data_IF_177730571946
#
_entry.id   IF_177730571946
#
_cell.length_a   1.000
_cell.length_b   1.000
_cell.length_c   1.000
_cell.angle_alpha   90.00
_cell.angle_beta   90.00
_cell.angle_gamma   90.00
#
_symmetry.space_group_name_H-M   'P 1'
#
loop_
_entity.id
_entity.type
_entity.pdbx_description
1 polymer ?
#
# COMPACT_ATOMS: atom_id res chain seq x y z
N UNK A 1 6.57 3.33 7.52
CA UNK A 1 5.33 3.32 7.96
C UNK A 1 5.92 3.06 9.57
N UNK A 2 6.76 1.97 9.24
CA UNK A 2 7.04 1.49 11.10
C UNK A 2 7.36 2.61 12.44
N UNK A 3 8.35 3.25 11.56
CA UNK A 3 8.64 5.02 12.62
C UNK A 3 7.37 5.37 12.91
N UNK A 4 6.33 5.67 12.09
CA UNK A 4 5.34 6.30 12.34
C UNK A 4 4.48 5.39 13.36
N UNK A 5 3.95 4.27 13.22
CA UNK A 5 3.31 3.61 14.50
C UNK A 5 3.76 3.54 15.70
N UNK A 6 4.75 3.88 15.79
CA UNK A 6 6.16 3.40 16.96
C UNK A 6 5.60 5.13 17.22
N UNK A 7 5.99 6.01 16.86
CA UNK A 7 5.71 7.32 17.09
C UNK A 7 4.01 7.59 17.48
N UNK A 8 3.22 6.91 17.03
CA UNK A 8 1.79 7.13 17.73
C UNK A 8 1.78 5.65 18.82
N UNK A 9 2.46 5.11 18.83
CA UNK A 9 2.29 4.47 20.51
C UNK A 9 2.62 5.25 21.21
N UNK A 10 4.22 5.72 21.39
CA UNK A 10 4.45 6.87 22.39
C UNK A 10 3.59 8.03 22.43
N UNK A 11 3.00 8.38 21.68
CA UNK A 11 1.64 9.63 21.62
C UNK A 11 0.75 9.08 22.72
N UNK A 12 0.01 8.12 22.07
CA UNK A 12 -1.14 7.11 23.07
C UNK A 12 -0.53 6.76 24.39
N UNK A 13 0.79 5.99 24.60
CA UNK A 13 1.11 6.23 26.02
C UNK A 13 1.32 7.50 27.06
N UNK A 14 1.90 8.77 26.38
CA UNK A 14 2.06 10.17 26.84
C UNK A 14 0.63 10.38 27.28
N UNK A 15 -0.57 10.19 26.63
CA UNK A 15 -1.48 10.76 26.65
C UNK A 15 -2.34 9.78 27.91
N UNK A 16 -2.03 8.65 27.97
CA UNK A 16 -2.46 8.04 29.19
C UNK A 16 -1.90 8.00 30.40
N UNK A 17 -0.51 8.85 30.53
CA UNK A 17 0.48 8.91 31.24
C UNK A 17 0.08 10.54 31.60
N UNK A 18 -1.04 11.27 31.46
CA UNK A 18 -1.20 12.51 31.65
C UNK A 18 -0.28 13.63 31.47
N UNK A 19 0.80 13.11 30.02
CA UNK A 19 1.46 14.04 29.45
C UNK A 19 2.36 14.47 30.36
N UNK A 20 3.34 13.08 31.35
CA UNK A 20 4.21 13.11 32.00
C UNK A 20 5.36 12.99 31.51
N UNK A 21 5.42 12.94 29.94
CA UNK A 21 6.37 12.18 29.42
C UNK A 21 7.61 12.98 28.94
N UNK A 22 6.55 14.27 27.11
CA UNK A 22 7.40 15.56 26.80
C UNK A 22 6.77 16.57 27.39
N UNK A 23 7.76 17.53 27.30
CA UNK A 23 7.61 19.14 27.56
C UNK A 23 6.92 19.60 26.18
N UNK A 24 6.15 20.43 26.73
CA UNK A 24 5.42 21.79 25.46
C UNK A 24 5.81 22.06 24.20
N UNK A 25 7.29 21.70 23.95
CA UNK A 25 8.15 22.27 22.79
C UNK A 25 7.82 20.89 22.39
N UNK A 26 8.35 19.68 22.81
CA UNK A 26 8.32 18.17 22.32
C UNK A 26 6.84 17.88 21.78
N UNK A 27 5.67 18.74 22.94
CA UNK A 27 4.16 17.85 22.03
C UNK A 27 4.00 18.53 21.25
N UNK A 28 4.46 20.14 20.85
CA UNK A 28 4.01 20.60 19.25
C UNK A 28 4.93 20.14 18.41
N UNK A 29 6.03 19.67 18.51
CA UNK A 29 6.98 18.74 17.50
C UNK A 29 6.43 17.79 17.06
N UNK A 30 6.15 16.83 17.89
CA UNK A 30 5.64 15.53 18.14
C UNK A 30 4.10 15.46 16.91
N UNK A 31 3.18 16.38 17.69
CA UNK A 31 2.25 16.81 17.16
C UNK A 31 2.19 17.22 15.48
N UNK A 32 3.36 18.28 15.44
CA UNK A 32 3.42 18.56 13.62
C UNK A 32 3.67 17.15 12.95
N UNK A 33 4.53 15.73 13.41
CA UNK A 33 5.08 15.20 12.78
C UNK A 33 4.14 13.56 12.91
N UNK A 34 3.01 13.84 13.83
CA UNK A 34 1.86 12.89 13.91
C UNK A 34 0.96 13.35 12.21
N UNK A 35 0.69 15.16 12.51
CA UNK A 35 -0.04 14.94 11.35
C UNK A 35 0.73 14.65 9.83
N UNK A 36 1.80 14.76 9.24
CA UNK A 36 2.47 14.79 8.04
C UNK A 36 2.33 12.96 8.36
N UNK A 37 2.42 12.09 9.20
CA UNK A 37 2.46 10.56 9.08
C UNK A 37 1.13 10.17 8.95
N UNK A 38 0.36 10.62 9.45
CA UNK A 38 -1.15 10.65 8.88
C UNK A 38 -1.62 10.52 7.62
N UNK A 39 -1.18 11.76 6.90
CA UNK A 39 -1.01 12.13 5.49
C UNK A 39 -0.13 10.78 5.11
N UNK A 40 0.43 10.62 5.59
CA UNK A 40 1.62 9.53 4.62
C UNK A 40 1.17 8.52 4.50
N UNK A 41 0.20 7.87 5.47
CA UNK A 41 -0.20 6.68 5.73
C UNK A 41 -1.56 6.46 5.15
N UNK A 42 -2.43 8.09 5.17
CA UNK A 42 -3.52 8.02 4.61
C UNK A 42 -3.65 7.31 2.60
N UNK A 43 -2.52 8.05 2.44
CA UNK A 43 -2.11 7.81 1.04
C UNK A 43 -0.95 7.21 0.56
N UNK A 44 -0.27 5.80 1.04
CA UNK A 44 0.46 5.17 1.02
C UNK A 44 0.39 3.77 -0.36
N UNK A 45 -1.06 4.03 -0.33
CA UNK A 45 -1.30 3.41 -1.81
C UNK A 45 -0.97 4.02 -2.89
N UNK A 46 -0.93 5.57 -3.06
CA UNK A 46 -0.83 6.15 -3.97
C UNK A 46 0.81 6.19 -4.43
N UNK A 47 1.60 6.32 -3.36
CA UNK A 47 2.89 6.13 -3.21
C UNK A 47 3.48 4.49 -3.95
N UNK A 48 2.86 3.20 -3.88
CA UNK A 48 2.51 1.75 -4.25
C UNK A 48 2.30 2.51 -6.14
N UNK A 49 1.04 2.89 -6.13
CA UNK A 49 0.53 2.72 -7.58
C UNK A 49 1.68 3.76 -8.55
N UNK A 50 2.17 4.46 -7.79
CA UNK A 50 3.14 5.13 -8.46
C UNK A 50 4.63 4.78 -8.98
N UNK A 51 4.75 3.94 -7.86
CA UNK A 51 6.12 2.91 -8.58
C UNK A 51 5.97 1.90 -9.20
N UNK A 52 4.35 1.44 -9.16
CA UNK A 52 4.28 0.42 -10.11
C UNK A 52 4.23 0.94 -11.51
N UNK A 53 3.32 1.91 -11.80
CA UNK A 53 3.79 2.85 -13.08
C UNK A 53 4.86 3.17 -13.51
N UNK A 54 5.47 3.65 -12.75
CA UNK A 54 7.20 3.91 -13.15
C UNK A 54 7.79 2.41 -13.09
N UNK A 55 7.76 1.81 -12.73
CA UNK A 55 8.35 0.05 -13.05
C UNK A 55 7.47 -0.52 -14.29
N UNK A 56 6.33 0.36 -14.40
CA UNK A 56 6.19 0.27 -16.20
C UNK A 56 6.32 0.40 -17.36
N UNK A 57 6.76 1.29 -17.18
CA UNK A 57 6.87 2.64 -18.11
C UNK A 57 8.63 2.40 -18.61
N UNK A 58 9.28 1.94 -17.65
CA UNK A 58 10.39 2.07 -17.47
C UNK A 58 10.94 0.76 -16.80
N UNK A 59 10.44 -0.35 -17.82
CA UNK A 59 10.66 -1.80 -17.27
C UNK A 59 12.13 -2.05 -17.05
N UNK A 60 13.32 -1.93 -18.19
CA UNK A 60 14.40 -2.18 -18.58
C UNK A 60 15.59 -1.72 -17.48
N UNK A 61 15.24 0.08 -17.13
CA UNK A 61 16.05 0.26 -16.06
C UNK A 61 15.62 0.01 -14.71
N UNK A 62 14.30 -0.22 -14.38
CA UNK A 62 13.67 -0.43 -13.28
C UNK A 62 14.14 -1.80 -12.73
N UNK A 63 14.42 -2.76 -13.87
CA UNK A 63 15.18 -4.04 -13.35
C UNK A 63 16.85 -3.75 -12.91
N UNK A 64 17.44 -3.29 -13.72
CA UNK A 64 18.98 -2.80 -13.72
C UNK A 64 19.16 -2.24 -12.04
N UNK A 65 17.86 -1.33 -11.55
CA UNK A 65 18.07 -0.16 -10.61
C UNK A 65 16.77 -0.19 -9.73
N UNK A 66 16.11 -0.73 -9.73
CA UNK A 66 14.92 -0.93 -9.01
C UNK A 66 14.96 -0.31 -7.69
N UNK A 67 15.85 -0.63 -6.81
CA UNK A 67 16.28 0.07 -5.31
C UNK A 67 16.10 1.22 -5.49
N UNK A 68 16.72 2.13 -6.68
CA UNK A 68 16.55 3.47 -7.04
C UNK A 68 15.58 3.91 -7.22
N UNK A 69 14.78 3.62 -8.24
CA UNK A 69 13.58 4.00 -8.91
C UNK A 69 12.81 3.77 -7.47
N UNK A 70 12.94 3.10 -6.50
CA UNK A 70 11.80 2.61 -5.12
C UNK A 70 12.16 3.33 -4.49
N UNK A 71 13.31 4.42 -3.83
CA UNK A 71 13.90 5.49 -3.26
C UNK A 71 13.51 6.77 -4.15
N UNK A 72 13.56 6.87 -5.20
CA UNK A 72 13.41 7.68 -6.03
C UNK A 72 11.94 8.46 -5.50
N UNK A 73 10.92 7.43 -5.95
CA UNK A 73 9.43 7.31 -5.96
C UNK A 73 9.31 7.55 -3.92
N UNK A 74 9.78 6.93 -3.40
CA UNK A 74 9.41 7.47 -1.79
C UNK A 74 9.89 8.75 -1.46
N UNK A 75 10.94 9.24 -2.63
CA UNK A 75 11.71 10.84 -1.78
C UNK A 75 10.52 11.72 -2.31
N UNK A 76 9.80 11.41 -3.39
CA UNK A 76 9.02 12.42 -3.97
C UNK A 76 7.94 12.13 -3.37
N UNK A 77 7.36 11.24 -3.30
CA UNK A 77 6.45 10.87 -1.94
C UNK A 77 6.51 11.46 -0.79
N UNK A 78 7.29 11.58 -0.28
CA UNK A 78 7.62 12.28 1.21
C UNK A 78 8.03 14.17 0.79
N UNK A 79 8.19 14.23 0.27
CA UNK A 79 7.95 15.59 -0.16
C UNK A 79 6.21 16.33 -0.50
N UNK A 80 5.70 15.39 -1.55
CA UNK A 80 4.26 15.34 -1.25
C UNK A 80 4.16 15.60 -0.15
N UNK A 81 4.21 14.58 0.37
CA UNK A 81 2.82 14.58 2.17
C UNK A 81 3.56 15.55 3.02
N UNK A 82 4.89 16.07 2.82
CA UNK A 82 4.98 17.09 3.79
C UNK A 82 4.82 18.49 3.02
N UNK A 83 4.31 18.60 1.64
CA UNK A 83 3.60 20.05 1.15
C UNK A 83 1.99 19.50 1.57
N UNK A 84 1.09 18.57 1.74
CA UNK A 84 0.14 18.60 1.82
C UNK A 84 -0.16 18.76 3.36
N UNK A 85 0.77 18.11 4.09
CA UNK A 85 0.45 18.52 6.09
C UNK A 85 1.05 19.90 6.18
N UNK A 86 1.59 20.37 5.48
CA UNK A 86 1.80 21.75 5.79
C UNK A 86 0.66 22.87 5.61
N UNK A 87 -0.20 21.71 4.55
CA UNK A 87 -1.49 22.48 3.92
C UNK A 87 -2.71 22.53 4.83
N UNK A 88 -3.05 23.27 5.81
CA UNK A 88 -4.02 23.20 7.54
C UNK A 88 -5.71 22.79 6.51
N UNK A 89 -5.69 22.25 5.37
CA UNK A 89 -7.32 22.16 4.82
C UNK A 89 -7.61 20.16 4.96
N UNK A 90 -7.91 20.49 6.25
CA UNK A 90 -8.76 19.22 6.93
C UNK A 90 -9.85 18.81 5.80
N UNK A 91 -10.66 19.61 5.53
CA UNK A 91 -11.69 18.73 4.53
C UNK A 91 -11.00 18.56 3.49
N UNK A 92 -10.66 19.24 2.31
CA UNK A 92 -9.68 18.98 1.30
C UNK A 92 -9.01 17.34 1.50
N UNK A 93 -7.70 17.19 2.84
CA UNK A 93 -7.61 16.32 2.77
C UNK A 93 -8.28 15.12 3.03
N UNK A 94 -10.16 15.01 3.66
CA UNK A 94 -11.00 14.22 4.06
C UNK A 94 -11.10 14.23 2.10
N UNK A 95 -11.69 14.54 1.86
CA UNK A 95 -12.07 14.74 -0.36
C UNK A 95 -11.06 13.96 -0.59
N UNK A 96 -9.75 14.63 -0.93
CA UNK A 96 -9.10 13.76 -1.21
C UNK A 96 -8.34 11.66 -0.99
N UNK A 97 -8.54 12.14 0.33
CA UNK A 97 -8.58 10.48 0.54
C UNK A 97 -9.75 9.99 0.48
N UNK A 98 -11.04 10.28 0.00
CA UNK A 98 -11.68 9.46 -0.92
C UNK A 98 -11.90 9.32 -1.80
N UNK A 99 -11.35 10.78 -2.89
CA UNK A 99 -12.16 10.56 -4.34
C UNK A 99 -10.83 9.67 -4.92
N UNK A 100 -9.66 10.52 -4.50
CA UNK A 100 -7.67 9.84 -4.87
C UNK A 100 -7.45 8.24 -5.10
N UNK A 101 -8.53 7.48 -4.56
CA UNK A 101 -8.58 5.45 -4.27
C UNK A 101 -8.81 5.50 -5.89
N UNK A 102 -9.95 5.80 -5.94
CA UNK A 102 -10.52 5.51 -6.95
C UNK A 102 -10.15 5.81 -8.80
N UNK A 103 -9.84 7.34 -8.66
CA UNK A 103 -9.15 8.01 -9.59
C UNK A 103 -7.94 7.07 -10.31
N UNK A 104 -6.81 7.25 -8.53
CA UNK A 104 -5.89 6.27 -9.22
C UNK A 104 -5.77 4.91 -9.28
N UNK A 105 -7.11 4.07 -9.06
CA UNK A 105 -7.23 2.78 -9.44
C UNK A 105 -7.91 2.88 -10.96
N UNK A 106 -8.60 3.53 -11.38
CA UNK A 106 -9.16 3.59 -12.56
C UNK A 106 -8.15 4.15 -13.78
N UNK A 107 -7.47 5.08 -13.59
CA UNK A 107 -6.13 5.68 -14.27
C UNK A 107 -5.24 4.39 -14.57
N UNK A 108 -5.06 3.91 -13.16
CA UNK A 108 -4.04 2.69 -13.09
C UNK A 108 -4.96 1.34 -14.59
N UNK A 109 -5.95 1.11 -14.04
CA UNK A 109 -6.62 0.29 -15.27
C UNK A 109 -6.55 0.46 -16.29
N UNK A 110 -7.03 2.29 -16.84
CA UNK A 110 -7.26 2.15 -17.87
C UNK A 110 -4.91 2.48 -18.64
N UNK A 111 -4.33 2.73 -18.04
CA UNK A 111 -3.03 3.01 -18.59
C UNK A 111 -2.70 1.70 -18.62
N UNK A 112 -2.89 0.32 -17.71
CA UNK A 112 -2.36 -1.07 -17.86
C UNK A 112 -3.21 -1.70 -19.23
N UNK A 113 -4.26 -1.61 -19.82
CA UNK A 113 -5.22 -2.06 -20.86
C UNK A 113 -4.79 -1.17 -21.98
N UNK A 114 -4.32 0.20 -21.71
CA UNK A 114 -3.71 0.85 -22.87
C UNK A 114 -2.40 -0.01 -23.54
N UNK A 115 -1.51 -0.24 -22.37
CA UNK A 115 -0.56 -0.87 -22.38
C UNK A 115 -0.13 -1.93 -22.73
N UNK A 116 -1.23 -3.16 -22.45
CA UNK A 116 -1.64 -4.26 -22.85
C UNK A 116 -1.90 -4.60 -24.46
N UNK A 117 -2.68 -3.40 -24.99
CA UNK A 117 -2.82 -3.77 -26.29
C UNK A 117 -2.03 -2.41 -27.17
N UNK A 118 -1.70 -1.65 -26.82
CA UNK A 118 -0.68 -0.79 -27.97
C UNK A 118 0.62 -1.63 -28.26
N UNK A 119 1.18 -2.73 -27.71
CA UNK A 119 2.04 -3.43 -28.07
C UNK A 119 1.70 -4.65 -29.11
N UNK A 120 1.82 -5.11 -30.37
CA UNK A 120 2.01 -6.46 -30.58
C UNK A 120 2.68 -7.40 -30.27
N UNK A 121 1.47 -8.46 -29.79
CA UNK A 121 1.76 -9.93 -28.63
C UNK A 121 3.06 -10.09 -28.86
N UNK A 122 3.51 -10.41 -30.13
CA UNK A 122 5.15 -10.71 -30.64
C UNK A 122 6.46 -10.07 -30.37
N UNK A 123 6.22 -8.55 -30.20
CA UNK A 123 6.87 -7.69 -29.44
C UNK A 123 7.49 -7.36 -28.10
N UNK A 124 6.24 -7.95 -27.39
CA UNK A 124 6.96 -7.51 -25.78
C UNK A 124 8.01 -8.41 -25.57
N UNK A 125 9.00 -7.99 -24.67
CA UNK A 125 9.60 -8.85 -24.11
C UNK A 125 9.51 -9.31 -22.60
N UNK A 126 9.63 -10.60 -22.02
CA UNK A 126 8.77 -11.50 -21.20
C UNK A 126 8.76 -10.36 -19.71
N UNK A 127 10.17 -9.72 -19.68
CA UNK A 127 9.98 -9.06 -18.75
C UNK A 127 8.58 -7.81 -18.65
N UNK A 128 8.34 -7.52 -19.81
CA UNK A 128 7.48 -6.12 -19.58
C UNK A 128 5.71 -7.46 -19.43
N UNK A 129 5.73 -8.68 -20.04
CA UNK A 129 4.81 -9.19 -19.93
C UNK A 129 4.55 -9.43 -18.29
N UNK A 130 5.95 -10.02 -17.70
CA UNK A 130 5.59 -10.34 -16.09
C UNK A 130 5.06 -8.99 -15.52
N UNK A 131 6.15 -7.36 -15.93
CA UNK A 131 5.44 -6.52 -14.97
C UNK A 131 4.28 -6.00 -15.45
N UNK A 132 3.10 -6.26 -16.33
CA UNK A 132 2.11 -5.67 -16.92
C UNK A 132 0.92 -7.00 -15.99
N UNK A 133 1.36 -8.03 -15.83
CA UNK A 133 0.71 -9.45 -14.57
C UNK A 133 0.61 -9.19 -13.69
N UNK A 134 1.86 -8.25 -12.83
CA UNK A 134 2.15 -8.05 -11.61
C UNK A 134 1.49 -6.77 -11.40
N UNK A 135 1.28 -5.89 -12.17
CA UNK A 135 0.47 -4.65 -12.46
C UNK A 135 -0.79 -5.31 -11.93
N UNK A 136 -1.23 -5.62 -12.84
CA UNK A 136 -2.91 -6.43 -12.60
C UNK A 136 -3.17 -6.68 -11.68
N UNK A 137 -2.55 -8.25 -11.09
CA UNK A 137 -2.50 -8.46 -9.36
C UNK A 137 -2.24 -7.56 -8.42
N UNK A 138 -1.05 -6.64 -8.56
CA UNK A 138 -1.80 -5.22 -7.59
C UNK A 138 -2.86 -4.68 -7.57
N UNK A 139 -2.92 -4.31 -8.99
CA UNK A 139 -4.42 -3.53 -8.95
C UNK A 139 -5.44 -4.38 -8.32
N UNK A 140 -5.95 -5.48 -8.57
CA UNK A 140 -6.82 -6.13 -8.14
C UNK A 140 -6.97 -6.80 -6.47
N UNK A 141 -5.78 -6.59 -5.72
CA UNK A 141 -5.67 -6.26 -4.25
C UNK A 141 -5.71 -4.79 -3.80
N UNK A 142 -5.52 -3.88 -4.73
CA UNK A 142 -6.20 -2.78 -4.45
C UNK A 142 -7.33 -2.71 -4.29
N UNK A 143 -8.06 -2.75 -5.51
CA UNK A 143 -9.45 -3.19 -5.44
C UNK A 143 -10.13 -3.13 -4.18
N UNK A 144 -9.75 -4.50 -3.62
CA UNK A 144 -10.24 -5.42 -2.35
C UNK A 144 -9.30 -4.47 -1.09
N UNK A 145 -8.62 -3.84 -1.10
CA UNK A 145 -7.91 -2.60 -0.03
C UNK A 145 -8.70 -1.71 0.07
N UNK A 146 -8.95 -1.03 -0.99
CA UNK A 146 -10.04 0.43 -1.42
C UNK A 146 -11.05 0.17 -0.36
N UNK A 147 -11.59 -0.88 -0.47
CA UNK A 147 -13.12 -1.26 0.69
C UNK A 147 -12.55 -0.66 1.71
N UNK A 148 -11.80 -1.67 2.14
CA UNK A 148 -11.03 -1.58 3.76
C UNK A 148 -10.83 -0.07 3.97
N UNK A 149 -9.76 0.82 3.04
CA UNK A 149 -9.30 2.05 3.27
C UNK A 149 -10.80 2.81 3.54
N UNK A 150 -11.96 2.96 2.41
CA UNK A 150 -13.07 3.26 3.08
C UNK A 150 -13.50 3.52 4.33
N UNK A 151 -13.78 2.49 4.45
CA UNK A 151 -14.05 1.87 6.39
C UNK A 151 -13.63 2.52 7.18
N UNK A 152 -12.12 2.59 6.86
CA UNK A 152 -11.16 3.49 7.71
C UNK A 152 -11.59 4.87 7.86
N UNK A 153 -11.04 5.43 6.60
CA UNK A 153 -11.53 6.66 6.01
C UNK A 153 -12.86 7.10 6.62
N UNK A 154 -13.94 6.24 6.83
CA UNK A 154 -15.45 6.74 7.10
C UNK A 154 -15.35 6.76 9.19
N UNK A 155 -14.44 5.83 10.02
CA UNK A 155 -14.29 6.28 11.45
C UNK A 155 -13.16 6.74 11.50
N UNK A 156 -12.57 7.30 10.81
CA UNK A 156 -11.39 8.62 10.82
C UNK A 156 -12.50 9.75 10.92
N UNK A 157 -13.30 10.11 10.23
CA UNK A 157 -14.11 11.09 9.69
C UNK A 157 -14.91 11.44 10.81
N UNK A 158 -15.69 10.26 11.36
CA UNK A 158 -16.61 9.85 12.32
C UNK A 158 -15.68 10.49 13.82
N UNK A 159 -14.29 10.20 14.14
CA UNK A 159 -13.75 10.51 15.22
C UNK A 159 -12.70 11.83 15.08
N UNK A 160 -12.92 12.54 13.77
CA UNK A 160 -12.78 14.07 13.81
C UNK A 160 -13.39 14.82 13.66
N UNK A 161 -14.69 14.39 13.44
CA UNK A 161 -16.27 15.48 13.45
C UNK A 161 -16.72 15.32 14.89
N UNK A 162 -16.50 14.20 16.18
CA UNK A 162 -16.72 14.24 17.06
C UNK A 162 -16.12 14.93 17.92
N UNK A 163 -14.03 14.99 18.06
CA UNK A 163 -13.73 15.90 18.26
C UNK A 163 -13.85 17.48 18.17
N UNK A 164 -13.95 17.89 16.85
CA UNK A 164 -13.90 19.29 16.36
C UNK A 164 -15.54 19.89 17.04
N UNK A 165 -16.66 19.06 16.47
CA UNK A 165 -18.06 19.74 16.11
C UNK A 165 -18.29 19.20 17.52
N UNK A 166 -18.05 18.26 18.24
CA UNK A 166 -18.73 18.15 19.53
C UNK A 166 -18.15 18.49 20.64
N UNK A 167 -16.97 17.88 20.78
CA UNK A 167 -16.09 17.59 22.38
C UNK A 167 -15.22 18.94 22.87
N UNK A 168 -14.79 19.44 21.73
CA UNK A 168 -13.43 20.46 21.80
C UNK A 168 -14.75 22.05 22.17
N UNK A 169 -15.60 22.03 21.55
CA UNK A 169 -16.88 23.11 21.58
C UNK A 169 -17.32 23.25 22.80
N UNK A 170 -17.49 21.80 23.61
CA UNK A 170 -18.51 22.05 24.78
C UNK A 170 -16.83 21.39 26.10
N UNK A 171 -15.98 21.91 25.66
CA UNK A 171 -14.68 22.03 26.78
C UNK A 171 -14.69 20.30 27.61
N UNK A 172 -15.01 19.28 27.07
CA UNK A 172 -14.68 18.38 27.64
C UNK A 172 -13.53 17.84 27.17
N UNK A 173 -12.53 18.24 27.59
CA UNK A 173 -11.21 17.82 27.64
C UNK A 173 -10.72 16.41 27.38
N UNK A 174 -11.09 15.65 28.79
CA UNK A 174 -10.77 14.16 28.93
C UNK A 174 -11.42 13.09 27.61
N UNK A 175 -12.74 13.15 27.09
CA UNK A 175 -13.33 12.79 25.95
C UNK A 175 -12.69 13.00 25.04
N UNK A 176 -12.40 13.92 25.23
CA UNK A 176 -11.50 14.46 23.05
C UNK A 176 -10.12 14.07 23.73
N UNK A 177 -9.69 13.35 24.66
CA UNK A 177 -8.11 12.65 24.42
C UNK A 177 -8.93 11.49 24.32
N UNK A 178 -9.76 10.87 24.86
CA UNK A 178 -10.38 9.58 24.68
C UNK A 178 -10.11 9.34 23.05
N UNK A 179 -11.21 10.13 22.88
CA UNK A 179 -11.51 10.01 21.29
C UNK A 179 -10.27 10.30 20.38
N UNK A 180 -9.11 11.15 20.92
CA UNK A 180 -8.19 10.68 20.09
C UNK A 180 -7.12 10.10 19.91
N UNK A 181 -7.09 9.34 20.89
CA UNK A 181 -6.38 8.03 21.32
C UNK A 181 -7.04 6.96 20.28
N UNK A 182 -8.20 6.91 20.32
CA UNK A 182 -8.65 5.95 19.44
C UNK A 182 -8.15 6.38 17.93
N UNK A 183 -8.46 7.29 17.44
CA UNK A 183 -8.24 7.81 16.30
C UNK A 183 -6.60 7.29 16.15
N UNK A 184 -5.82 7.79 16.88
CA UNK A 184 -4.07 7.15 16.56
C UNK A 184 -3.98 5.48 16.90
N UNK A 185 -4.65 5.11 17.78
CA UNK A 185 -4.91 3.49 17.65
C UNK A 185 -5.56 2.78 16.04
N UNK A 186 -6.37 3.30 15.54
CA UNK A 186 -6.95 2.76 14.30
C UNK A 186 -5.79 3.26 13.10
N UNK A 187 -5.39 4.24 13.25
CA UNK A 187 -4.13 4.44 12.24
C UNK A 187 -3.24 3.78 12.65
N UNK A 188 -2.60 3.28 13.61
CA UNK A 188 -1.52 2.32 14.22
C UNK A 188 -1.86 1.03 13.62
N UNK A 189 -3.17 1.16 13.90
CA UNK A 189 -3.97 -0.97 13.26
C UNK A 189 -3.60 -1.09 11.72
N UNK A 190 -4.11 0.20 11.00
CA UNK A 190 -4.24 -0.04 9.92
C UNK A 190 -2.89 -0.28 9.08
N UNK A 191 -1.83 1.11 9.77
CA UNK A 191 -0.60 0.76 9.37
C UNK A 191 0.11 -0.73 9.51
N UNK A 192 -0.33 -1.48 10.77
CA UNK A 192 0.23 -3.02 10.74
C UNK A 192 -0.35 -3.57 9.38
N UNK A 193 -1.81 -3.53 9.56
CA UNK A 193 -2.28 -4.61 8.99
C UNK A 193 -1.91 -4.39 6.97
N UNK A 194 -1.74 -3.61 6.93
CA UNK A 194 -1.51 -3.27 5.50
C UNK A 194 -0.16 -4.05 4.69
N UNK A 195 0.91 -3.97 5.16
CA UNK A 195 1.87 -4.76 5.36
C UNK A 195 1.61 -6.21 4.98
N UNK A 196 1.00 -6.65 6.30
CA UNK A 196 0.61 -8.11 6.27
C UNK A 196 -0.44 -8.35 5.48
N UNK A 197 -1.17 -7.77 4.70
CA UNK A 197 -2.06 -8.03 3.57
C UNK A 197 -1.79 -8.20 2.21
N UNK A 198 -0.64 -7.18 2.36
CA UNK A 198 0.59 -6.85 0.77
C UNK A 198 1.41 -8.59 1.18
N UNK A 199 1.83 -8.91 1.98
CA UNK A 199 2.54 -10.06 1.99
C UNK A 199 1.41 -11.19 1.78
N UNK A 200 0.32 -11.37 2.61
CA UNK A 200 -0.36 -12.53 2.16
C UNK A 200 -0.87 -12.39 0.62
N UNK A 201 -0.91 -11.37 0.24
CA UNK A 201 -1.15 -11.59 -1.64
C UNK A 201 -0.37 -11.76 -2.72
N UNK A 202 1.31 -11.75 -1.96
CA UNK A 202 2.10 -11.97 -2.99
C UNK A 202 2.80 -13.37 -2.41
N UNK A 203 2.49 -14.59 -3.10
CA UNK A 203 3.22 -16.06 -2.26
C UNK A 203 4.56 -16.14 -2.10
N UNK A 204 5.42 -15.24 -3.14
CA UNK A 204 7.05 -14.91 -2.74
C UNK A 204 6.95 -14.33 -1.25
N UNK A 205 6.21 -13.23 -1.27
CA UNK A 205 6.43 -12.34 0.06
C UNK A 205 6.15 -13.02 1.30
N UNK A 206 5.21 -13.87 0.84
CA UNK A 206 4.64 -15.07 2.38
C UNK A 206 5.72 -15.89 2.73
N UNK A 207 5.88 -16.52 1.25
CA UNK A 207 7.48 -17.37 1.66
C UNK A 207 8.37 -17.00 2.30
N UNK A 208 8.98 -16.08 1.83
CA UNK A 208 9.95 -14.95 2.79
C UNK A 208 9.62 -14.67 4.27
N UNK A 209 8.77 -14.26 4.38
CA UNK A 209 7.94 -13.60 5.96
C UNK A 209 8.03 -15.04 6.80
N UNK A 210 7.33 -16.54 6.04
CA UNK A 210 7.30 -17.11 6.93
C UNK A 210 9.19 -17.71 7.35
N UNK A 211 10.45 -17.97 6.05
CA UNK A 211 11.02 -18.01 6.45
C UNK A 211 11.74 -17.26 7.71
N UNK A 212 11.60 -16.29 7.35
CA UNK A 212 11.90 -15.50 8.54
C UNK A 212 11.65 -15.35 9.72
N UNK A 213 10.52 -15.75 10.06
CA UNK A 213 9.52 -15.70 11.33
C UNK A 213 9.81 -17.21 11.82
N UNK A 214 10.28 -18.12 11.43
CA UNK A 214 10.74 -19.87 11.92
C UNK A 214 12.08 -19.98 11.63
N UNK A 215 13.10 -19.13 11.00
CA UNK A 215 14.56 -18.72 11.94
C UNK A 215 15.37 -19.67 10.54
N UNK A 216 15.06 -19.70 9.64
CA UNK A 216 14.92 -21.54 8.55
C UNK A 216 16.00 -20.81 7.52
N UNK A 217 17.36 -21.08 7.87
CA UNK A 217 18.49 -21.16 7.20
C UNK A 217 18.36 -21.18 5.39
N UNK A 218 18.49 -20.04 5.04
CA UNK A 218 18.31 -20.13 3.14
C UNK A 218 18.97 -20.73 2.27
N UNK A 219 20.36 -21.79 3.10
CA UNK A 219 20.65 -22.51 2.46
C UNK A 219 20.34 -24.03 2.27
N UNK A 220 18.48 -24.07 3.10
CA UNK A 220 18.05 -25.40 2.82
C UNK A 220 16.92 -24.69 1.72
N UNK A 221 16.72 -23.76 1.43
CA UNK A 221 15.75 -23.61 0.48
C UNK A 221 15.83 -23.68 -0.66
N UNK A 222 16.27 -24.73 -1.79
CA UNK A 222 15.98 -25.76 -2.53
C UNK A 222 14.69 -25.55 -2.54
N UNK A 223 14.37 -24.14 -3.77
CA UNK A 223 13.27 -23.99 -4.45
C UNK A 223 11.88 -24.70 -4.45
N UNK A 224 11.31 -25.13 -3.31
CA UNK A 224 10.17 -25.99 -3.66
C UNK A 224 9.44 -26.10 -5.20
N UNK A 225 9.34 -26.93 -5.75
CA UNK A 225 8.84 -26.58 -7.07
C UNK A 225 7.51 -27.29 -7.07
N UNK A 226 6.87 -26.63 -6.13
CA UNK A 226 5.28 -25.98 -5.68
C UNK A 226 4.76 -24.51 -5.62
N UNK A 227 6.00 -24.11 -5.87
CA UNK A 227 5.82 -22.79 -5.28
C UNK A 227 5.92 -21.98 -6.71
N UNK A 228 6.48 -23.16 -7.88
CA UNK A 228 6.30 -22.59 -9.19
C UNK A 228 5.43 -23.16 -9.96
N UNK A 229 4.92 -24.22 -9.65
CA UNK A 229 3.25 -25.20 -9.52
C UNK A 229 2.18 -24.01 -9.16
N UNK A 230 2.17 -22.72 -8.18
CA UNK A 230 1.49 -22.23 -7.73
C UNK A 230 1.60 -20.57 -8.72
N UNK A 231 2.84 -20.83 -8.83
CA UNK A 231 2.68 -19.25 -9.97
C UNK A 231 2.36 -19.09 -11.17
N UNK A 232 2.26 -20.35 -11.44
CA UNK A 232 1.53 -20.68 -12.43
C UNK A 232 0.01 -21.88 -12.11
N UNK A 233 -0.92 -20.38 -11.61
CA UNK A 233 -1.51 -20.34 -11.11
C UNK A 233 -3.28 -21.01 -12.48
N UNK A 234 -3.22 -22.38 -12.13
CA UNK A 234 -3.65 -23.44 -13.16
C UNK A 234 -4.91 -22.56 -14.78
N UNK A 235 -5.24 -21.53 -14.39
CA UNK A 235 -6.40 -21.18 -15.33
C UNK A 235 -5.10 -20.67 -16.49
N UNK A 236 -4.65 -20.06 -16.25
CA UNK A 236 -3.79 -19.39 -17.75
C UNK A 236 -2.94 -19.95 -18.47
N UNK A 237 -2.26 -21.15 -17.48
CA UNK A 237 -1.38 -22.20 -17.93
C UNK A 237 -2.16 -23.27 -18.57
N UNK A 238 -3.05 -23.78 -18.12
CA UNK A 238 -3.84 -24.93 -18.76
C UNK A 238 -4.50 -24.48 -19.79
N UNK A 239 -5.17 -23.43 -19.86
CA UNK A 239 -5.74 -22.59 -20.99
C UNK A 239 -4.50 -22.06 -22.06
N UNK A 240 -3.73 -21.98 -21.83
CA UNK A 240 -2.62 -22.26 -22.83
C UNK A 240 -1.44 -23.49 -23.40
N UNK A 241 -1.86 -24.22 -22.78
CA UNK A 241 -1.42 -25.35 -23.00
C UNK A 241 -2.36 -26.59 -23.76
N UNK A 242 -4.03 -26.36 -23.22
CA UNK A 242 -4.79 -26.75 -24.30
C UNK A 242 -4.78 -25.93 -25.21
N UNK A 243 -4.76 -24.62 -25.49
CA UNK A 243 -4.93 -24.20 -27.08
C UNK A 243 -3.23 -24.42 -27.81
N UNK A 244 -2.08 -25.12 -27.21
CA UNK A 244 -0.99 -25.35 -27.76
C UNK A 244 -1.15 -26.91 -28.46
N UNK A 245 -2.06 -28.16 -27.02
CA UNK A 245 -2.60 -29.00 -27.85
C UNK A 245 -3.48 -29.39 -28.79
N UNK A 246 -4.12 -28.57 -28.66
CA UNK A 246 -5.43 -28.11 -29.94
C UNK A 246 -4.85 -27.96 -31.13
N UNK A 247 -3.91 -27.38 -30.78
CA UNK A 247 -3.28 -26.44 -32.22
C UNK A 247 -1.94 -27.69 -32.56
N UNK A 248 -1.63 -28.42 -31.91
CA UNK A 248 -1.17 -29.95 -32.43
C UNK A 248 -1.49 -30.76 -32.82
N UNK A 249 -2.84 -31.15 -32.33
CA UNK A 249 -3.85 -31.89 -33.11
C UNK A 249 -4.34 -31.50 -34.55
N UNK A 250 -4.52 -30.58 -34.53
CA UNK A 250 -5.36 -29.94 -36.00
C UNK A 250 -4.28 -29.94 -36.91
N UNK A 251 -3.14 -30.51 -36.22
CA UNK A 251 -1.75 -30.21 -37.38
C UNK A 251 -1.20 -31.49 -37.58
N UNK A 252 -1.89 -32.24 -37.00
CA UNK A 252 -1.32 -33.61 -37.08
C UNK A 252 0.25 -34.20 -36.34
N UNK A 253 0.73 -33.34 -35.91
CA UNK A 253 1.97 -33.25 -35.10
C UNK A 253 1.69 -34.09 -33.80
N UNK A 254 1.57 -34.85 -33.62
CA UNK A 254 1.97 -36.18 -32.60
C UNK A 254 2.88 -37.30 -33.02
#
# INVERSE_FOLDING_TARGET
>A
MVIGAIIRLIITVNIILFDRIFNAQQKTEINTLRGIFIICVKFAYVNILMERAVATKFSSKYQEHSLFGGVFVLAVWWVICGGLGAFEQILFTIIASLILPFVSLYLMEKWNKHQYHSLPEMSKSLSSRYQIVENIRTLRMFRRWSYFFIVVILLETITLFSNYAILLPRGMVYEWRLVSNIYDLLFASYTLVCPLLLIKSHPHLQFRFEQLLNGTDSNSALIKPEIGRKYIQQDDFDAYFQRLNNTWQKHGLQ
#
